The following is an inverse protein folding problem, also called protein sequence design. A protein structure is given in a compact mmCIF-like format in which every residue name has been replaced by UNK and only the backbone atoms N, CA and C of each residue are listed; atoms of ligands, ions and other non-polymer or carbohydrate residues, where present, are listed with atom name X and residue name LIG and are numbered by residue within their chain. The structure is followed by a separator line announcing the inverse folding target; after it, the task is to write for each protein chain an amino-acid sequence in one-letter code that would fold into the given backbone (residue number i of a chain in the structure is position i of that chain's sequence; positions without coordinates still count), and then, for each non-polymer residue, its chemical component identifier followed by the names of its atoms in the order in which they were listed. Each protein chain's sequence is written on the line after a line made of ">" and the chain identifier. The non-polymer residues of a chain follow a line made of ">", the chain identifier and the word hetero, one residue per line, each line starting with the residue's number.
data_IF_445240162676
#
_entry.id   IF_445240162676
#
_cell.length_a   1.000
_cell.length_b   1.000
_cell.length_c   1.000
_cell.angle_alpha   90.00
_cell.angle_beta   90.00
_cell.angle_gamma   90.00
#
_symmetry.space_group_name_H-M   'P 1'
#
loop_
_entity.id
_entity.type
_entity.pdbx_description
1 polymer ?
#
# COMPACT_ATOMS: atom_id res chain seq x y z
N UNK A 1 18.77 15.70 -1.63
CA UNK A 1 18.15 14.77 -1.45
C UNK A 1 16.47 14.86 -1.49
N UNK A 2 15.94 14.12 -2.60
CA UNK A 2 14.65 13.71 -2.54
C UNK A 2 13.75 12.79 -1.28
N UNK A 3 12.60 13.98 -0.08
CA UNK A 3 12.02 13.81 0.83
C UNK A 3 10.92 12.78 -0.04
N UNK A 4 11.24 11.59 0.31
CA UNK A 4 9.74 9.98 0.14
C UNK A 4 8.74 10.33 1.07
N UNK A 5 7.99 10.80 0.12
CA UNK A 5 6.52 11.43 0.77
C UNK A 5 6.07 9.44 0.89
N UNK A 6 5.41 9.42 2.44
CA UNK A 6 4.98 7.92 2.17
C UNK A 6 3.85 7.86 2.01
N UNK A 7 3.00 9.35 1.91
CA UNK A 7 1.71 9.10 1.33
C UNK A 7 1.42 10.22 0.38
N UNK A 8 0.84 9.72 -0.84
CA UNK A 8 0.54 10.78 -1.78
C UNK A 8 -1.02 10.60 -2.00
N UNK A 9 -1.76 11.13 -2.17
CA UNK A 9 -3.47 11.62 -2.74
C UNK A 9 -4.38 10.95 -1.77
N UNK A 10 -3.77 10.98 -0.28
CA UNK A 10 -4.43 9.72 0.55
C UNK A 10 -4.58 8.39 0.25
N UNK A 11 -3.84 7.47 -0.53
CA UNK A 11 -3.28 6.54 -0.90
C UNK A 11 -1.25 6.64 -0.55
N UNK A 12 -0.39 4.69 -0.14
CA UNK A 12 0.76 5.12 -0.35
C UNK A 12 1.43 5.42 -2.03
N UNK A 13 2.05 5.85 -2.00
CA UNK A 13 2.93 6.19 -2.84
C UNK A 13 3.68 5.13 -4.12
N UNK A 14 3.26 5.65 -5.28
CA UNK A 14 3.89 4.78 -6.32
C UNK A 14 4.73 3.87 -5.90
N UNK A 15 5.78 4.42 -5.67
CA UNK A 15 7.15 4.11 -5.33
C UNK A 15 7.04 2.88 -4.06
N UNK A 16 6.23 3.27 -3.11
CA UNK A 16 6.72 2.74 -1.94
C UNK A 16 6.00 1.23 -1.98
N UNK A 17 4.16 1.25 -3.05
CA UNK A 17 3.41 0.22 -3.34
C UNK A 17 4.27 -0.68 -3.92
N UNK A 18 5.31 0.05 -5.49
CA UNK A 18 6.13 -1.11 -6.11
C UNK A 18 7.51 -1.53 -5.10
N UNK A 19 7.65 -0.94 -4.31
CA UNK A 19 8.68 -1.55 -3.60
C UNK A 19 8.28 -2.67 -2.00
N UNK A 20 6.93 -2.07 -1.81
CA UNK A 20 6.43 -3.58 -1.44
C UNK A 20 6.31 -5.04 -1.90
N UNK A 21 5.69 -4.75 -3.43
CA UNK A 21 5.31 -5.92 -3.89
C UNK A 21 6.89 -6.84 -4.34
N UNK A 22 8.03 -5.74 -4.55
CA UNK A 22 9.17 -6.12 -5.21
C UNK A 22 10.09 -7.08 -4.14
N UNK A 23 9.93 -5.99 -2.70
CA UNK A 23 10.63 -6.51 -1.88
C UNK A 23 9.82 -8.09 -0.83
N UNK A 24 8.14 -8.45 -1.26
CA UNK A 24 7.67 -9.65 -0.95
C UNK A 24 7.85 -10.45 -1.86
N UNK A 25 7.98 -10.32 -3.10
CA UNK A 25 8.84 -11.23 -3.73
C UNK A 25 10.30 -11.83 -4.04
N UNK A 26 11.15 -10.62 -3.73
CA UNK A 26 12.31 -10.80 -3.15
C UNK A 26 12.89 -11.80 -2.23
N UNK A 27 12.11 -11.59 -1.16
CA UNK A 27 11.82 -12.38 0.06
C UNK A 27 10.84 -13.72 -0.31
N UNK A 28 10.31 -14.04 -0.66
CA UNK A 28 9.46 -15.78 -1.44
C UNK A 28 11.28 -16.01 -2.32
N UNK A 29 11.41 -15.60 -2.77
CA UNK A 29 12.71 -15.77 -3.65
C UNK A 29 13.79 -16.45 -2.77
N UNK A 30 13.84 -15.75 -1.91
CA UNK A 30 15.43 -16.09 -0.79
C UNK A 30 14.80 -17.34 0.06
N UNK A 31 13.42 -17.06 0.53
CA UNK A 31 13.00 -18.14 1.26
C UNK A 31 12.90 -19.48 0.53
N UNK A 32 12.59 -20.06 -0.59
CA UNK A 32 12.65 -20.79 -1.66
C UNK A 32 14.01 -21.31 -2.01
N UNK A 33 15.29 -20.18 -1.99
CA UNK A 33 15.80 -20.71 -2.51
C UNK A 33 17.34 -21.13 -1.27
N UNK A 34 17.48 -20.03 -0.36
CA UNK A 34 18.40 -20.16 0.56
C UNK A 34 17.83 -20.84 1.95
N UNK A 35 16.52 -21.01 2.12
CA UNK A 35 15.88 -21.82 3.83
C UNK A 35 15.80 -23.14 2.99
N UNK A 36 16.55 -24.37 3.35
CA UNK A 36 15.91 -25.54 3.53
C UNK A 36 14.51 -26.20 3.30
N UNK A 37 13.92 -26.84 2.74
CA UNK A 37 11.77 -27.08 3.24
C UNK A 37 11.95 -26.95 4.54
N UNK A 38 11.63 -26.30 5.24
CA UNK A 38 10.96 -26.33 6.89
C UNK A 38 10.13 -24.96 7.07
N UNK A 39 9.96 -25.77 8.31
CA UNK A 39 8.42 -24.56 8.72
C UNK A 39 8.73 -23.27 8.57
N UNK A 40 10.18 -22.76 9.11
CA UNK A 40 10.24 -21.80 9.01
C UNK A 40 10.94 -21.19 7.44
N UNK A 41 11.10 -21.73 6.51
CA UNK A 41 11.01 -21.79 5.17
C UNK A 41 9.53 -21.03 4.32
N UNK A 42 8.63 -21.79 5.35
CA UNK A 42 6.87 -21.68 4.83
C UNK A 42 7.03 -20.20 5.50
N UNK A 43 7.04 -20.02 6.69
CA UNK A 43 6.61 -18.93 7.18
C UNK A 43 7.34 -17.64 6.57
N UNK A 44 8.27 -17.80 6.39
CA UNK A 44 9.27 -16.58 5.39
C UNK A 44 8.95 -16.33 4.04
N UNK A 45 8.22 -17.11 3.55
CA UNK A 45 7.43 -16.87 2.17
C UNK A 45 6.34 -16.47 2.33
N UNK A 46 5.40 -17.01 3.11
CA UNK A 46 4.25 -16.21 3.58
C UNK A 46 4.16 -15.27 3.99
N UNK A 47 5.62 -14.55 4.28
CA UNK A 47 5.20 -13.06 4.66
C UNK A 47 5.83 -12.29 3.72
N UNK A 48 6.70 -12.80 2.57
CA UNK A 48 6.76 -12.40 1.08
C UNK A 48 5.42 -12.09 0.51
N UNK A 49 4.87 -13.17 0.74
CA UNK A 49 3.70 -13.31 -0.11
C UNK A 49 2.44 -11.72 0.32
N UNK A 50 2.45 -12.30 2.00
CA UNK A 50 1.76 -10.78 2.69
C UNK A 50 1.52 -9.31 2.32
N UNK A 51 3.36 -9.32 1.71
CA UNK A 51 4.18 -8.07 1.38
C UNK A 51 3.28 -7.83 0.37
N UNK A 52 3.87 -8.50 -1.02
CA UNK A 52 2.97 -8.50 -1.98
C UNK A 52 1.79 -8.04 -2.22
N UNK A 53 1.10 -8.87 -1.77
CA UNK A 53 -0.56 -8.76 -1.38
C UNK A 53 -0.72 -7.45 -1.19
N UNK A 54 -0.28 -6.69 0.31
CA UNK A 54 -0.59 -5.41 0.72
C UNK A 54 0.25 -4.33 -0.55
N UNK A 55 0.98 -4.40 -1.48
CA UNK A 55 1.41 -3.65 -2.25
C UNK A 55 0.50 -3.70 -3.57
N UNK A 56 -0.24 -5.10 -3.78
CA UNK A 56 -1.15 -5.27 -4.82
C UNK A 56 -2.13 -4.78 -4.91
N UNK A 57 -2.30 -4.75 -3.46
CA UNK A 57 -3.95 -4.41 -2.95
C UNK A 57 -4.01 -2.96 -2.90
N UNK A 58 -2.80 -2.27 -2.05
CA UNK A 58 -2.69 -0.73 -2.10
C UNK A 58 -2.59 -0.45 -3.68
N UNK A 59 -1.94 -0.75 -4.79
CA UNK A 59 -2.32 -0.59 -5.99
C UNK A 59 -3.26 -0.56 -7.01
N UNK A 60 -4.30 -1.71 -6.89
CA UNK A 60 -5.50 -1.42 -7.00
C UNK A 60 -6.34 -0.25 -6.40
N UNK A 61 -6.44 -0.47 -5.13
CA UNK A 61 -7.08 1.15 -4.16
C UNK A 61 -6.65 2.27 -4.94
N UNK A 62 -5.71 2.60 -5.49
CA UNK A 62 -4.93 4.00 -6.88
C UNK A 62 -5.86 3.98 -7.55
N UNK A 63 -6.12 2.48 -8.53
CA UNK A 63 -6.85 2.56 -9.86
C UNK A 63 -8.04 2.99 -9.79
N UNK A 64 -8.80 2.10 -8.47
CA UNK A 64 -9.92 2.47 -8.16
C UNK A 64 -10.18 3.94 -7.56
N UNK A 65 -9.24 4.78 -7.72
CA UNK A 65 -9.55 6.02 -6.37
C UNK A 65 -9.60 5.96 -5.25
N UNK A 66 -9.21 4.99 -4.57
CA UNK A 66 -10.08 4.36 -3.30
C UNK A 66 -8.94 5.53 -2.41
N UNK A 67 -8.89 6.17 -1.31
CA UNK A 67 -8.19 6.93 -0.78
C UNK A 67 -8.38 6.56 0.95
N UNK A 68 -7.43 5.62 1.06
CA UNK A 68 -7.58 4.93 2.51
C UNK A 68 -7.01 5.57 3.72
N UNK A 69 -5.78 6.79 3.21
CA UNK A 69 -5.65 7.63 4.64
C UNK A 69 -5.92 8.98 3.72
N UNK A 70 -6.63 9.34 3.12
CA UNK A 70 -6.94 10.80 2.60
C UNK A 70 -8.61 11.31 3.08
N UNK A 71 -8.58 13.04 2.94
CA UNK A 71 -9.80 13.16 3.91
C UNK A 71 -11.16 12.55 2.53
N UNK A 72 -12.14 11.81 3.25
CA UNK A 72 -13.26 11.22 2.54
C UNK A 72 -13.69 12.28 1.66
N UNK A 73 -14.07 12.14 0.62
CA UNK A 73 -15.19 12.53 -0.79
C UNK A 73 -16.12 13.47 -0.13
N UNK A 74 -16.77 12.89 0.76
CA UNK A 74 -18.15 13.20 1.47
C UNK A 74 -17.94 14.49 2.63
N UNK A 75 -16.52 14.12 3.37
CA UNK A 75 -15.82 15.32 4.11
C UNK A 75 -15.31 16.43 3.37
N UNK A 76 -15.21 16.59 2.05
CA UNK A 76 -14.81 17.22 1.32
C UNK A 76 -16.61 18.17 0.94
N UNK A 77 -17.32 17.35 0.52
CA UNK A 77 -18.76 17.84 -0.17
C UNK A 77 -19.13 18.56 1.28
N UNK A 78 -19.31 17.73 2.48
CA UNK A 78 -19.95 18.32 3.12
C UNK A 78 -20.11 19.91 3.86
N UNK A 79 -17.94 20.01 3.31
CA UNK A 79 -17.48 21.73 3.98
C UNK A 79 -18.29 22.58 2.97
N UNK A 80 -18.34 22.00 1.83
CA UNK A 80 -19.14 23.37 0.67
C UNK A 80 -20.35 23.71 0.77
N UNK A 81 -21.38 22.71 1.31
CA UNK A 81 -22.47 23.41 2.20
C UNK A 81 -22.63 23.55 3.65
N UNK A 82 -21.47 23.51 4.10
CA UNK A 82 -21.53 24.56 5.39
C UNK A 82 -20.87 25.63 5.39
N UNK A 83 -20.53 25.89 3.83
CA UNK A 83 -19.77 27.43 3.68
C UNK A 83 -20.58 28.16 3.01
N UNK A 84 -21.60 27.80 1.62
CA UNK A 84 -22.85 27.78 0.97
C UNK A 84 -23.78 28.46 2.60
N UNK A 85 -24.02 27.88 2.97
CA UNK A 85 -25.14 28.38 4.36
C UNK A 85 -24.98 29.53 5.11
N UNK A 86 -23.48 29.87 5.20
CA UNK A 86 -22.86 31.49 5.70
C UNK A 86 -22.43 32.24 4.95
N UNK A 87 -23.43 32.08 3.88
CA UNK A 87 -23.11 33.54 2.57
C UNK A 87 -25.18 34.26 2.78
#
# INVERSE_FOLDING_TARGET
>A
MRKIKIIENGNFTDWIRLIFIVAGFALMFCAFKLIAPTIFGGMVALIGFALALIGGFASRAHMLNIKPFGGSAWRKAKKTYQEDNRK
#
